data_IF_151279939841
#
_entry.id   IF_151279939841
#
_cell.length_a   1.000
_cell.length_b   1.000
_cell.length_c   1.000
_cell.angle_alpha   90.00
_cell.angle_beta   90.00
_cell.angle_gamma   90.00
#
_symmetry.space_group_name_H-M   'P 1'
#
loop_
_entity.id
_entity.type
_entity.pdbx_description
1 polymer ?
#
# COMPACT_ATOMS: atom_id res chain seq x y z
N UNK A 1 9.89 28.76 -46.72
CA UNK A 1 8.51 29.11 -45.75
C UNK A 1 9.07 28.96 -44.52
N UNK A 2 9.24 28.85 -43.78
CA UNK A 2 9.32 28.01 -42.35
C UNK A 2 7.94 28.02 -41.81
N UNK A 3 7.15 26.83 -41.40
CA UNK A 3 5.84 26.85 -40.42
C UNK A 3 6.42 27.38 -39.42
N UNK A 4 5.59 28.53 -38.85
CA UNK A 4 5.96 28.48 -37.43
C UNK A 4 5.63 27.65 -36.51
N UNK A 5 6.28 27.78 -35.37
CA UNK A 5 5.89 26.51 -34.53
C UNK A 5 4.75 27.25 -33.64
N UNK A 6 3.93 26.57 -33.81
CA UNK A 6 2.49 26.70 -32.72
C UNK A 6 3.10 27.39 -31.30
N UNK A 7 3.13 28.70 -31.07
CA UNK A 7 3.69 29.08 -29.66
C UNK A 7 2.09 28.41 -28.25
N UNK A 8 2.96 27.74 -27.58
CA UNK A 8 1.97 27.70 -26.48
C UNK A 8 1.17 28.14 -25.68
N UNK A 9 0.37 28.23 -25.45
CA UNK A 9 -0.94 29.16 -24.98
C UNK A 9 0.09 29.47 -23.29
N UNK A 10 -0.15 30.49 -23.00
CA UNK A 10 0.18 30.96 -21.31
C UNK A 10 -0.58 29.98 -20.49
N UNK A 11 -1.45 29.27 -20.61
CA UNK A 11 -1.92 28.31 -19.71
C UNK A 11 -1.58 26.83 -20.12
N UNK A 12 -1.17 26.75 -21.25
CA UNK A 12 -0.27 25.50 -21.11
C UNK A 12 1.15 25.26 -20.86
N UNK A 13 1.93 26.70 -20.69
CA UNK A 13 2.72 27.07 -20.07
C UNK A 13 3.00 27.17 -18.51
N UNK A 14 1.54 27.30 -17.90
CA UNK A 14 1.58 27.24 -16.24
C UNK A 14 0.86 25.63 -15.91
N UNK A 15 0.95 24.72 -16.95
CA UNK A 15 0.30 23.67 -16.14
C UNK A 15 1.89 22.45 -16.42
N UNK A 16 1.58 21.62 -15.51
CA UNK A 16 2.53 20.95 -15.34
C UNK A 16 1.82 19.34 -15.49
N UNK A 17 2.46 18.25 -16.22
CA UNK A 17 2.39 17.12 -17.12
C UNK A 17 3.39 15.95 -16.86
N UNK A 18 3.25 15.19 -16.16
CA UNK A 18 4.02 13.94 -15.64
C UNK A 18 3.35 12.79 -16.25
N UNK A 19 3.82 11.77 -17.06
CA UNK A 19 3.21 10.38 -17.07
C UNK A 19 4.41 9.19 -16.50
N UNK A 20 3.48 8.54 -15.52
CA UNK A 20 4.70 7.12 -14.97
C UNK A 20 4.29 6.17 -15.04
N UNK A 21 4.87 5.17 -15.57
CA UNK A 21 4.11 3.77 -15.88
C UNK A 21 5.04 2.66 -14.57
N UNK A 22 4.23 1.88 -14.05
CA UNK A 22 4.43 1.34 -12.33
C UNK A 22 4.27 0.22 -12.86
N UNK A 23 5.12 -0.63 -12.26
CA UNK A 23 5.10 -2.61 -12.38
C UNK A 23 4.10 -3.12 -11.24
N UNK A 24 3.02 -2.63 -11.10
CA UNK A 24 2.55 -2.18 -10.24
C UNK A 24 0.82 -2.56 -10.67
N UNK A 25 -0.06 -3.81 -10.13
CA UNK A 25 -1.72 -3.54 -10.50
C UNK A 25 -2.09 -1.97 -9.78
N UNK A 26 -3.29 -1.73 -11.14
CA UNK A 26 -3.95 -0.40 -10.51
C UNK A 26 -4.19 -0.40 -9.26
N UNK A 27 -5.00 -1.06 -8.75
CA UNK A 27 -5.12 -1.36 -7.32
C UNK A 27 -4.33 -0.53 -6.04
N UNK A 28 -3.24 -1.30 -6.35
CA UNK A 28 -2.12 -1.18 -5.35
C UNK A 28 -1.68 0.39 -5.44
N UNK A 29 -1.17 0.89 -7.07
CA UNK A 29 -1.01 2.20 -7.17
C UNK A 29 -2.44 3.13 -6.64
N UNK A 30 -3.39 2.46 -6.59
CA UNK A 30 -4.67 3.54 -6.32
C UNK A 30 -4.44 4.11 -4.83
N UNK A 31 -4.28 2.55 -3.82
CA UNK A 31 -4.18 2.36 -2.63
C UNK A 31 -3.05 3.31 -2.06
N UNK A 32 -1.77 3.14 -2.58
CA UNK A 32 -0.86 4.22 -2.40
C UNK A 32 -1.06 5.54 -2.47
N UNK A 33 -2.08 5.81 -3.14
CA UNK A 33 -2.36 7.48 -3.23
C UNK A 33 -3.44 7.94 -2.43
N UNK A 34 -4.33 6.59 -1.93
CA UNK A 34 -5.25 6.83 -0.64
C UNK A 34 -5.38 6.39 0.59
N UNK A 35 -4.78 5.34 0.82
CA UNK A 35 -4.36 5.37 1.97
C UNK A 35 -3.27 5.61 2.58
N UNK A 36 -3.30 6.21 3.79
CA UNK A 36 -2.89 6.94 4.74
C UNK A 36 -1.30 6.15 4.97
N UNK A 37 -1.72 4.83 5.21
CA UNK A 37 -0.37 4.28 5.51
C UNK A 37 1.09 4.30 4.53
N UNK A 38 0.50 4.18 2.83
CA UNK A 38 1.30 4.12 2.17
C UNK A 38 1.51 5.58 1.75
N UNK A 39 0.66 6.35 1.56
CA UNK A 39 1.36 8.23 1.80
C UNK A 39 2.35 8.82 2.25
N UNK A 40 2.17 7.96 3.53
CA UNK A 40 3.61 7.95 5.06
C UNK A 40 4.53 7.60 4.24
N UNK A 41 4.69 6.83 3.01
CA UNK A 41 6.20 6.53 2.87
C UNK A 41 6.80 7.30 1.29
N UNK A 42 5.91 7.75 1.15
CA UNK A 42 6.24 8.07 -0.71
C UNK A 42 6.75 9.85 -0.87
N UNK A 43 5.26 10.05 -0.15
CA UNK A 43 5.18 11.83 -0.38
C UNK A 43 5.32 12.66 -0.01
N UNK A 44 6.69 12.51 -0.58
CA UNK A 44 7.68 13.92 -0.34
C UNK A 44 9.00 14.21 -1.88
N UNK A 45 9.53 14.71 -1.66
CA UNK A 45 10.85 14.77 -2.47
C UNK A 45 12.20 13.76 -2.04
N UNK A 46 13.12 12.96 -2.93
CA UNK A 46 13.71 12.16 -2.61
C UNK A 46 14.48 11.98 -1.45
N UNK A 47 15.36 13.35 -1.20
CA UNK A 47 15.87 13.71 -0.09
C UNK A 47 14.94 13.83 1.45
N UNK A 48 14.02 14.23 0.95
CA UNK A 48 13.01 14.79 2.29
C UNK A 48 12.41 13.42 2.76
N UNK A 49 12.15 13.56 4.43
CA UNK A 49 11.15 12.74 4.92
C UNK A 49 10.04 12.85 5.48
N UNK A 50 8.83 12.26 4.98
CA UNK A 50 7.55 12.37 5.64
C UNK A 50 7.26 12.03 6.62
N UNK A 51 7.15 13.79 7.96
CA UNK A 51 7.10 13.54 9.28
C UNK A 51 4.99 13.00 9.61
N UNK A 52 4.81 13.26 9.07
CA UNK A 52 3.19 13.27 9.24
C UNK A 52 2.64 13.16 7.87
N UNK A 53 1.27 12.46 8.10
CA UNK A 53 0.12 12.20 7.01
C UNK A 53 -1.04 12.01 7.76
N UNK A 54 -2.28 12.73 6.77
CA UNK A 54 -3.09 12.75 7.57
C UNK A 54 -4.35 12.77 5.83
N UNK A 55 -5.04 11.74 5.89
CA UNK A 55 -6.34 11.17 4.50
C UNK A 55 -7.92 11.08 4.81
N UNK A 56 -8.53 12.09 4.38
CA UNK A 56 -9.51 12.06 4.10
C UNK A 56 -9.72 12.10 2.83
N UNK A 57 -9.88 10.34 2.15
CA UNK A 57 -9.70 10.47 1.08
C UNK A 57 -11.00 10.49 0.13
N UNK A 58 -12.28 11.11 0.40
CA UNK A 58 -13.66 11.45 -0.21
C UNK A 58 -13.99 12.41 -0.33
N UNK A 59 -14.86 12.51 -1.69
CA UNK A 59 -15.17 13.88 -2.15
C UNK A 59 -15.18 15.11 -0.99
N UNK A 60 -14.60 16.33 -1.13
CA UNK A 60 -14.73 17.18 0.34
C UNK A 60 -13.46 16.69 1.39
N UNK A 61 -13.42 15.61 1.72
CA UNK A 61 -12.67 15.33 2.83
C UNK A 61 -10.94 16.20 2.52
N UNK A 62 -10.60 16.57 3.44
CA UNK A 62 -9.34 17.04 3.61
C UNK A 62 -7.96 15.89 3.97
N UNK A 63 -6.84 16.47 3.22
CA UNK A 63 -5.44 15.75 3.35
C UNK A 63 -4.26 16.87 4.00
N UNK A 64 -3.51 16.20 4.48
CA UNK A 64 -2.18 16.88 4.78
C UNK A 64 -1.10 16.06 5.24
N UNK A 65 0.01 17.01 4.59
CA UNK A 65 1.24 15.76 4.69
C UNK A 65 2.48 16.70 5.15
N UNK A 66 3.27 16.79 6.04
CA UNK A 66 4.49 16.87 6.86
C UNK A 66 5.51 16.26 6.23
N UNK A 67 6.60 17.20 5.82
CA UNK A 67 7.61 16.90 5.26
C UNK A 67 9.21 17.45 5.90
N UNK A 68 10.19 17.03 5.97
CA UNK A 68 11.71 17.31 6.94
C UNK A 68 12.28 16.87 5.54
N UNK A 69 12.59 18.50 5.05
CA UNK A 69 14.25 18.64 4.38
C UNK A 69 15.06 17.99 4.98
N UNK A 70 16.85 17.27 4.34
CA UNK A 70 17.91 16.99 5.04
C UNK A 70 18.68 17.64 5.85
N UNK A 71 18.32 19.39 6.04
CA UNK A 71 18.69 20.27 6.71
C UNK A 71 17.98 20.15 8.31
N UNK A 72 16.78 19.27 8.32
CA UNK A 72 15.41 19.29 9.22
C UNK A 72 14.46 20.32 9.33
N UNK A 73 15.04 21.23 8.16
CA UNK A 73 13.77 22.31 8.41
C UNK A 73 12.29 21.53 7.89
N UNK A 74 10.79 21.99 8.65
CA UNK A 74 9.51 21.54 8.40
C UNK A 74 8.95 22.13 6.91
N UNK A 75 8.14 21.55 6.35
CA UNK A 75 7.56 22.12 5.55
C UNK A 75 5.69 21.26 5.54
N UNK A 76 5.03 22.22 5.41
CA UNK A 76 3.46 21.16 5.32
C UNK A 76 3.54 21.52 3.89
N UNK A 77 2.01 20.84 3.36
CA UNK A 77 1.29 21.24 2.54
C UNK A 77 -0.22 20.76 2.70
N UNK A 78 -1.39 20.65 2.07
CA UNK A 78 -2.68 19.89 2.66
C UNK A 78 -3.44 20.42 1.19
N UNK A 79 -5.00 20.32 1.58
CA UNK A 79 -5.94 20.79 0.48
C UNK A 79 -7.17 19.77 0.53
N UNK A 80 -7.83 19.57 -0.24
CA UNK A 80 -9.27 19.27 0.08
C UNK A 80 -9.41 18.35 -1.69
N UNK A 81 -9.91 16.87 -1.34
CA UNK A 81 -10.49 16.31 -2.56
C UNK A 81 -11.03 16.88 -3.24
N UNK A 82 -11.73 17.22 -4.16
CA UNK A 82 -12.52 17.67 -5.80
C UNK A 82 -13.44 16.52 -6.07
N UNK A 83 -12.77 15.30 -6.08
CA UNK A 83 -13.20 14.21 -6.72
C UNK A 83 -12.35 13.10 -6.28
N UNK A 84 -13.11 11.75 -6.04
CA UNK A 84 -12.72 10.48 -5.85
C UNK A 84 -13.00 9.92 -6.49
N UNK A 85 -12.85 9.15 -7.62
CA UNK A 85 -13.67 8.11 -8.64
C UNK A 85 -12.53 7.19 -8.43
N UNK A 86 -12.81 6.13 -7.42
CA UNK A 86 -11.77 4.89 -7.21
C UNK A 86 -12.03 3.90 -8.48
N UNK A 87 -11.41 3.10 -8.86
CA UNK A 87 -9.75 3.46 -8.72
C UNK A 87 -8.73 3.83 -9.97
N UNK A 88 -9.97 5.25 -10.27
CA UNK A 88 -9.84 5.85 -11.84
C UNK A 88 -9.30 6.83 -11.58
N UNK A 89 -9.28 7.86 -10.77
CA UNK A 89 -8.93 9.02 -11.25
C UNK A 89 -9.21 9.96 -9.49
N UNK A 90 -8.32 10.85 -8.74
CA UNK A 90 -8.25 11.60 -7.59
C UNK A 90 -8.30 13.26 -8.18
N UNK A 91 -8.98 13.91 -8.00
CA UNK A 91 -8.69 15.29 -8.22
C UNK A 91 -9.01 15.80 -7.04
N UNK A 92 -7.37 16.93 -6.39
CA UNK A 92 -7.40 17.56 -5.49
C UNK A 92 -6.63 18.62 -5.27
N UNK A 93 -6.80 19.48 -4.60
CA UNK A 93 -6.31 21.11 -4.12
C UNK A 93 -4.74 21.01 -3.61
N UNK A 94 -4.37 21.54 -3.79
CA UNK A 94 -2.86 21.53 -3.16
C UNK A 94 -2.57 23.02 -2.79
N UNK A 95 -1.73 23.29 -1.31
CA UNK A 95 -1.46 24.70 -0.95
C UNK A 95 -0.17 24.59 0.04
N UNK A 96 0.91 24.91 0.27
CA UNK A 96 1.88 24.92 1.26
C UNK A 96 1.17 25.83 2.43
N UNK A 97 1.36 25.16 3.98
CA UNK A 97 1.34 26.33 4.77
C UNK A 97 2.60 27.02 5.27
N UNK A 98 2.22 28.47 5.64
CA UNK A 98 3.00 29.35 5.97
C UNK A 98 3.39 29.34 7.61
N UNK A 99 4.12 30.10 8.13
CA UNK A 99 4.42 29.62 9.21
C UNK A 99 3.31 29.63 10.86
N UNK A 100 2.12 30.32 10.00
CA UNK A 100 1.35 30.52 11.04
C UNK A 100 0.55 29.60 10.91
N UNK A 101 0.27 28.51 9.59
CA UNK A 101 -0.90 27.25 8.86
C UNK A 101 -1.55 27.88 8.31
N UNK A 102 -1.47 28.98 7.68
CA UNK A 102 -2.72 29.08 6.64
C UNK A 102 -2.08 28.48 5.35
N UNK A 103 -2.96 28.10 4.34
CA UNK A 103 -2.57 27.68 3.02
C UNK A 103 -2.28 28.85 2.36
N UNK A 104 -1.27 28.86 1.86
CA UNK A 104 -1.23 29.76 0.54
C UNK A 104 -2.30 29.21 -1.47
N UNK A 105 -1.97 29.95 -2.49
CA UNK A 105 -2.19 29.59 -3.33
C UNK A 105 -2.56 28.37 -3.62
N UNK A 106 -3.80 27.70 -3.89
CA UNK A 106 -4.10 26.38 -4.06
C UNK A 106 -4.05 25.91 -5.49
N UNK A 107 -3.22 25.29 -6.04
CA UNK A 107 -2.84 24.50 -7.57
C UNK A 107 -4.17 23.36 -7.51
N UNK A 108 -4.42 22.74 -8.51
CA UNK A 108 -5.44 21.80 -8.34
C UNK A 108 -4.41 20.70 -9.33
N UNK A 109 -4.47 19.61 -8.90
CA UNK A 109 -4.13 18.31 -9.21
C UNK A 109 -5.06 17.43 -9.70
N UNK A 110 -5.03 16.48 -10.79
CA UNK A 110 -5.73 15.80 -11.14
C UNK A 110 -4.59 14.85 -11.53
N UNK A 111 -4.98 13.19 -11.01
CA UNK A 111 -4.19 12.00 -11.32
C UNK A 111 -5.17 10.79 -11.69
N UNK A 112 -4.64 10.38 -12.60
CA UNK A 112 -5.87 9.30 -13.68
C UNK A 112 -4.74 7.97 -13.48
N UNK A 113 -5.70 7.05 -13.29
CA UNK A 113 -4.90 5.45 -13.34
C UNK A 113 -5.39 4.71 -14.68
N UNK A 114 -4.59 4.33 -15.39
CA UNK A 114 -5.01 3.29 -16.60
C UNK A 114 -4.07 2.12 -16.76
N UNK A 115 -4.68 0.89 -16.69
CA UNK A 115 -4.22 -0.52 -16.95
C UNK A 115 -3.90 -0.54 -17.80
N UNK A 116 -2.57 -1.07 -17.97
CA UNK A 116 -1.63 -1.29 -19.35
C UNK A 116 -1.19 -2.94 -19.02
N UNK A 117 -2.24 -4.06 -19.52
CA UNK A 117 -1.50 -5.45 -18.90
C UNK A 117 -1.22 -5.39 -17.59
N UNK A 118 0.11 -5.98 -17.21
CA UNK A 118 -0.14 -6.07 -15.27
C UNK A 118 0.82 -5.04 -14.91
N UNK A 119 0.77 -3.81 -16.15
CA UNK A 119 1.55 -2.46 -15.25
C UNK A 119 0.53 -1.50 -14.90
N UNK A 120 0.56 -0.06 -14.32
CA UNK A 120 -0.19 0.63 -14.17
C UNK A 120 -0.03 2.19 -15.42
N UNK A 121 -0.31 2.51 -16.21
CA UNK A 121 -0.07 4.51 -16.30
C UNK A 121 -0.71 5.30 -16.15
N UNK A 122 0.32 6.17 -14.91
CA UNK A 122 0.19 6.89 -14.11
C UNK A 122 -0.10 8.26 -15.22
N UNK A 123 -1.44 9.46 -15.20
CA UNK A 123 -0.82 10.50 -15.88
C UNK A 123 -1.26 11.40 -14.62
N UNK A 124 -0.34 12.66 -14.48
CA UNK A 124 -0.83 13.29 -13.41
C UNK A 124 -0.62 15.19 -14.11
N UNK A 125 -1.61 15.81 -13.75
CA UNK A 125 -1.78 17.18 -14.27
C UNK A 125 -1.82 18.03 -13.13
N UNK A 126 -1.36 18.75 -12.81
CA UNK A 126 -1.76 19.66 -11.87
C UNK A 126 -1.25 21.21 -12.79
N UNK A 127 -2.17 22.16 -12.10
CA UNK A 127 -2.57 23.62 -12.92
C UNK A 127 -2.74 24.88 -11.69
N UNK A 128 -2.69 26.46 -12.10
CA UNK A 128 -3.19 26.53 -11.45
C UNK A 128 -1.85 27.59 -10.75
N UNK A 129 -0.58 27.17 -11.11
CA UNK A 129 0.68 27.95 -10.95
C UNK A 129 0.73 29.24 -10.91
N UNK A 130 1.85 30.35 -10.22
CA UNK A 130 1.31 31.55 -10.03
C UNK A 130 2.60 32.00 -11.32
N UNK A 131 3.37 31.08 -11.79
CA UNK A 131 4.43 31.70 -12.70
C UNK A 131 5.32 29.84 -13.00
N UNK A 132 5.76 30.01 -14.20
CA UNK A 132 6.74 28.87 -14.63
C UNK A 132 7.63 28.43 -13.66
N UNK A 133 8.20 29.23 -13.09
CA UNK A 133 9.14 28.89 -11.65
C UNK A 133 8.95 27.71 -10.71
N UNK A 134 7.80 28.70 -10.01
CA UNK A 134 6.93 28.02 -9.16
C UNK A 134 6.04 26.23 -9.70
N UNK A 135 5.89 26.19 -10.86
CA UNK A 135 5.72 24.63 -11.75
C UNK A 135 6.89 24.25 -11.48
N UNK A 136 8.00 24.50 -12.61
CA UNK A 136 9.09 23.91 -12.24
C UNK A 136 9.84 23.15 -11.03
N UNK A 137 9.92 24.05 -9.47
CA UNK A 137 9.51 23.37 -8.61
C UNK A 137 9.03 22.18 -8.36
N UNK A 138 7.83 22.69 -8.43
CA UNK A 138 7.02 21.27 -8.30
C UNK A 138 7.05 20.01 -8.78
N UNK A 139 7.79 20.53 -10.43
CA UNK A 139 7.76 18.91 -11.25
C UNK A 139 9.35 18.45 -10.57
N UNK A 140 10.11 19.53 -10.31
CA UNK A 140 10.94 18.30 -9.73
C UNK A 140 10.64 17.74 -8.40
N UNK A 141 9.91 18.26 -7.31
CA UNK A 141 9.44 17.65 -6.33
C UNK A 141 8.44 16.24 -6.60
N UNK A 142 7.90 16.60 -7.65
CA UNK A 142 7.05 15.77 -7.71
C UNK A 142 7.65 14.36 -8.34
N UNK A 143 8.77 14.52 -9.05
CA UNK A 143 9.85 13.81 -9.96
C UNK A 143 10.23 12.79 -8.91
N UNK A 144 11.12 13.43 -7.95
CA UNK A 144 11.65 12.73 -6.72
C UNK A 144 10.78 12.02 -5.93
N UNK A 145 9.26 12.53 -5.38
CA UNK A 145 8.20 11.60 -4.62
C UNK A 145 7.92 10.85 -5.77
N UNK A 146 8.02 10.50 -7.46
CA UNK A 146 7.35 9.90 -8.00
C UNK A 146 8.42 8.32 -8.22
N UNK A 147 9.57 8.50 -7.67
CA UNK A 147 10.69 7.66 -7.97
C UNK A 147 10.12 7.20 -6.45
N UNK A 148 10.62 7.45 -5.08
CA UNK A 148 9.81 7.13 -3.79
C UNK A 148 8.46 6.18 -4.15
N UNK A 149 8.09 6.96 -4.80
CA UNK A 149 6.97 5.86 -4.84
C UNK A 149 6.49 4.58 -6.20
N UNK A 150 7.34 4.47 -6.96
CA UNK A 150 7.91 3.36 -7.67
C UNK A 150 8.93 2.55 -6.65
N UNK A 151 9.55 2.67 -5.83
CA UNK A 151 10.28 2.23 -4.82
C UNK A 151 10.03 1.80 -3.60
N UNK A 152 8.53 2.22 -3.05
CA UNK A 152 7.31 1.52 -2.36
C UNK A 152 6.08 0.79 -3.09
N UNK A 153 6.20 0.74 -4.13
CA UNK A 153 5.16 -0.48 -5.03
C UNK A 153 5.98 -1.45 -5.32
N UNK A 154 7.29 -1.31 -5.51
CA UNK A 154 8.38 -2.81 -6.00
C UNK A 154 8.59 -3.72 -4.56
N UNK A 155 8.04 -2.64 -3.25
CA UNK A 155 8.49 -3.48 -2.07
C UNK A 155 6.64 -3.72 -1.59
N UNK A 156 5.82 -3.71 -2.09
CA UNK A 156 4.89 -3.93 -1.58
C UNK A 156 3.90 -5.26 -2.30
N UNK A 157 3.54 -6.13 -1.45
CA UNK A 157 2.46 -7.05 -1.87
C UNK A 157 0.55 -6.32 -1.69
N UNK A 158 -0.05 -6.22 -2.45
CA UNK A 158 -1.63 -6.28 -2.35
C UNK A 158 -2.15 -7.15 -2.86
N UNK A 159 -3.22 -7.99 -2.28
CA UNK A 159 -4.21 -9.32 -2.91
C UNK A 159 -5.38 -9.14 -2.03
N UNK A 160 -6.54 -9.20 -2.77
CA UNK A 160 -7.73 -9.45 -2.33
C UNK A 160 -7.99 -11.07 -3.07
N UNK A 161 -9.23 -11.71 -2.23
CA UNK A 161 -9.63 -12.65 -3.35
C UNK A 161 -11.25 -12.67 -1.71
N UNK A 162 -11.96 -13.27 -2.96
CA UNK A 162 -13.07 -13.33 -1.96
C UNK A 162 -13.44 -14.90 -1.74
N UNK A 163 -13.75 -15.00 -0.38
CA UNK A 163 -13.67 -16.42 0.06
C UNK A 163 -15.65 -16.49 0.13
N UNK A 164 -15.69 -18.15 -0.09
CA UNK A 164 -17.28 -18.15 0.72
C UNK A 164 -17.32 -18.70 1.79
N UNK A 165 -17.42 -17.66 2.77
CA UNK A 165 -16.96 -18.05 4.51
C UNK A 165 -17.83 -16.67 5.36
N UNK A 166 -18.36 -17.22 6.32
CA UNK A 166 -18.94 -15.69 7.04
C UNK A 166 -17.36 -15.60 7.25
N UNK A 167 -17.21 -13.68 7.99
CA UNK A 167 -16.37 -12.65 8.02
C UNK A 167 -16.20 -13.36 9.65
N UNK A 168 -17.10 -14.10 10.10
CA UNK A 168 -16.38 -14.74 11.53
C UNK A 168 -15.62 -16.07 11.59
N UNK A 169 -15.90 -16.91 10.85
CA UNK A 169 -15.15 -17.72 10.56
C UNK A 169 -14.18 -17.70 9.97
N UNK A 170 -13.60 -16.91 8.87
CA UNK A 170 -12.56 -16.66 8.27
C UNK A 170 -11.72 -15.84 9.10
N UNK A 171 -11.99 -14.99 9.79
CA UNK A 171 -11.33 -14.12 11.42
C UNK A 171 -10.99 -15.67 12.25
N UNK A 172 -11.85 -16.17 12.62
CA UNK A 172 -11.16 -17.26 13.89
C UNK A 172 -10.32 -18.14 13.03
N UNK A 173 -10.31 -18.78 12.08
CA UNK A 173 -9.33 -19.37 10.68
C UNK A 173 -8.14 -18.62 10.99
N UNK A 174 -8.15 -17.49 10.84
CA UNK A 174 -6.85 -16.58 10.43
C UNK A 174 -6.17 -16.48 11.65
N UNK A 175 -6.60 -16.40 12.67
CA UNK A 175 -6.11 -15.85 14.08
C UNK A 175 -5.92 -17.17 15.53
N UNK A 176 -6.10 -18.41 15.12
CA UNK A 176 -6.63 -19.39 16.16
C UNK A 176 -5.40 -20.92 15.30
N UNK A 177 -4.14 -21.54 16.33
CA UNK A 177 -3.63 -22.11 15.73
C UNK A 177 -4.28 -23.62 15.38
N UNK A 178 -5.24 -23.87 16.13
CA UNK A 178 -6.09 -24.96 15.75
C UNK A 178 -6.66 -24.70 14.45
N UNK A 179 -6.37 -23.94 13.79
CA UNK A 179 -6.85 -23.39 12.12
C UNK A 179 -5.71 -23.50 11.21
N UNK A 180 -4.72 -22.47 11.31
CA UNK A 180 -3.57 -22.47 11.03
C UNK A 180 -2.56 -23.15 10.57
N UNK A 181 -2.57 -24.73 11.65
CA UNK A 181 -1.72 -25.48 11.00
C UNK A 181 -2.43 -25.98 9.74
N UNK A 182 -3.79 -26.19 9.36
CA UNK A 182 -3.90 -26.78 8.16
C UNK A 182 -3.63 -25.73 7.06
N UNK A 183 -3.40 -24.41 6.89
CA UNK A 183 -3.35 -23.56 5.26
C UNK A 183 -2.48 -22.66 5.65
N UNK A 184 -1.72 -22.45 6.54
CA UNK A 184 -1.01 -21.03 6.47
C UNK A 184 0.42 -21.48 5.79
N UNK A 185 0.64 -21.78 5.20
CA UNK A 185 1.69 -21.63 4.40
C UNK A 185 1.25 -21.99 2.73
N UNK A 186 2.40 -22.28 1.60
CA UNK A 186 2.06 -22.66 0.65
C UNK A 186 1.61 -23.91 0.08
N UNK A 187 1.30 -24.61 -0.92
CA UNK A 187 0.98 -25.99 -1.08
C UNK A 187 2.01 -27.27 -0.82
N UNK A 188 2.90 -26.82 -1.27
CA UNK A 188 4.44 -27.63 -1.00
C UNK A 188 5.15 -27.49 0.31
N UNK A 189 4.72 -26.75 1.25
CA UNK A 189 5.15 -26.93 2.79
C UNK A 189 3.92 -27.23 3.41
N UNK A 190 4.20 -27.74 5.15
CA UNK A 190 3.83 -28.19 6.03
C UNK A 190 3.91 -27.58 7.20
N UNK A 191 3.05 -26.57 8.14
CA UNK A 191 3.26 -26.28 9.37
C UNK A 191 3.86 -27.65 10.35
N UNK A 192 4.46 -27.56 10.88
CA UNK A 192 5.10 -28.53 12.18
C UNK A 192 4.76 -27.86 13.85
N UNK A 193 4.30 -26.29 13.25
CA UNK A 193 4.40 -26.05 15.17
C UNK A 193 3.79 -24.31 14.62
N UNK A 194 2.80 -24.29 15.50
CA UNK A 194 2.27 -22.88 15.20
C UNK A 194 1.82 -22.22 16.62
N UNK A 195 2.47 -20.98 17.67
CA UNK A 195 1.81 -20.23 18.57
C UNK A 195 1.16 -19.20 17.50
N UNK A 196 0.16 -18.35 18.17
CA UNK A 196 -0.60 -17.14 17.65
C UNK A 196 -1.04 -17.11 18.72
N UNK A 197 -0.79 -15.79 19.82
CA UNK A 197 -1.59 -14.81 20.87
C UNK A 197 -2.04 -13.22 19.59
N UNK A 198 -3.14 -13.51 19.09
CA UNK A 198 -3.77 -12.81 18.14
C UNK A 198 -4.84 -11.64 18.56
N UNK A 199 -3.90 -10.75 19.60
CA UNK A 199 -3.89 -9.35 20.19
C UNK A 199 -3.29 -8.69 20.49
N UNK A 200 -3.55 -6.98 20.23
CA UNK A 200 -2.49 -5.98 20.32
C UNK A 200 -1.00 -6.34 21.33
N UNK A 201 0.00 -6.08 20.50
CA UNK A 201 1.33 -6.79 21.82
C UNK A 201 1.61 -7.77 21.50
N UNK A 202 0.85 -8.80 21.01
CA UNK A 202 0.78 -10.44 21.10
C UNK A 202 1.81 -10.71 19.91
N UNK A 203 2.34 -12.02 20.14
CA UNK A 203 3.01 -12.76 19.04
C UNK A 203 2.66 -13.89 18.92
N UNK A 204 3.27 -14.30 17.48
CA UNK A 204 3.45 -15.41 16.74
C UNK A 204 4.43 -15.96 15.98
N UNK A 205 4.88 -17.05 16.43
CA UNK A 205 6.07 -17.95 15.74
C UNK A 205 4.94 -19.18 15.42
N UNK A 206 5.65 -19.61 14.18
CA UNK A 206 5.27 -20.90 12.89
C UNK A 206 6.25 -21.60 12.34
N UNK A 207 6.60 -22.48 12.72
CA UNK A 207 7.33 -23.59 12.04
C UNK A 207 7.06 -24.09 10.60
N UNK A 208 7.49 -23.99 9.97
CA UNK A 208 7.66 -24.38 8.23
C UNK A 208 8.25 -25.33 8.22
N UNK A 209 7.97 -26.49 7.06
CA UNK A 209 8.97 -27.65 6.64
C UNK A 209 8.61 -28.18 5.04
N UNK A 210 9.59 -27.67 4.36
CA UNK A 210 9.62 -27.92 3.06
C UNK A 210 9.48 -29.38 2.33
N UNK A 211 9.01 -29.25 1.28
CA UNK A 211 8.53 -30.82 0.76
C UNK A 211 10.30 -31.77 0.56
N UNK A 212 11.57 -30.84 0.33
CA UNK A 212 12.64 -31.48 0.51
C UNK A 212 12.95 -31.91 2.01
N UNK A 213 12.14 -31.39 3.02
CA UNK A 213 13.12 -31.86 4.62
C UNK A 213 13.08 -30.61 5.16
N UNK A 214 14.29 -29.13 4.53
CA UNK A 214 14.24 -28.28 4.94
C UNK A 214 13.00 -27.36 6.26
N UNK A 215 13.25 -26.96 7.35
CA UNK A 215 12.65 -26.18 8.40
C UNK A 215 12.42 -25.06 8.02
N UNK A 216 12.26 -23.70 8.25
CA UNK A 216 11.88 -22.69 8.44
C UNK A 216 10.94 -22.02 9.79
N UNK A 217 11.40 -21.37 10.04
CA UNK A 217 10.42 -20.08 11.28
C UNK A 217 10.38 -19.13 10.58
N UNK A 218 9.07 -18.71 10.83
CA UNK A 218 8.79 -17.07 10.88
C UNK A 218 7.83 -16.90 11.72
N UNK A 219 7.90 -15.53 12.30
CA UNK A 219 7.33 -14.99 13.51
C UNK A 219 7.22 -13.30 13.40
N UNK A 220 6.42 -12.93 14.23
CA UNK A 220 5.91 -11.50 13.94
C UNK A 220 5.02 -11.00 15.59
N UNK A 221 4.94 -9.66 15.43
CA UNK A 221 4.36 -9.34 16.64
C UNK A 221 2.93 -8.23 15.81
N UNK A 222 1.61 -8.34 16.83
CA UNK A 222 0.26 -7.53 16.31
C UNK A 222 0.52 -6.41 16.71
N UNK A 223 0.57 -5.46 16.04
CA UNK A 223 0.87 -4.07 16.27
C UNK A 223 -0.73 -3.30 16.57
N UNK A 224 -1.63 -3.71 15.83
CA UNK A 224 -3.27 -3.15 15.97
C UNK A 224 -3.98 -4.76 15.74
N UNK A 225 -5.21 -4.89 16.17
CA UNK A 225 -6.31 -6.44 16.59
C UNK A 225 -7.69 -5.42 16.84
N UNK A 226 -7.96 -5.55 15.58
CA UNK A 226 -9.44 -4.90 15.22
C UNK A 226 -10.36 -6.17 15.06
N UNK A 227 -10.96 -6.79 16.13
CA UNK A 227 -11.54 -8.69 15.68
C UNK A 227 -12.60 -8.24 14.55
N UNK A 228 -12.39 -9.38 13.56
CA UNK A 228 -13.21 -9.31 12.68
C UNK A 228 -13.15 -7.98 11.40
N UNK A 229 -12.09 -7.54 11.70
CA UNK A 229 -12.31 -6.44 10.72
C UNK A 229 -10.75 -5.99 9.76
N UNK A 230 -9.84 -6.08 11.14
CA UNK A 230 -8.35 -5.62 10.35
C UNK A 230 -7.54 -6.02 11.64
N UNK A 231 -6.43 -6.62 11.19
CA UNK A 231 -4.96 -7.09 11.55
C UNK A 231 -3.85 -6.37 11.13
N UNK A 232 -3.03 -6.20 12.00
CA UNK A 232 -1.59 -5.54 11.54
C UNK A 232 -1.12 -5.62 12.60
N UNK A 233 0.48 -6.59 12.03
CA UNK A 233 1.66 -7.36 12.24
C UNK A 233 3.09 -7.47 11.49
N UNK A 234 3.80 -7.18 12.59
CA UNK A 234 5.29 -7.26 12.08
C UNK A 234 5.29 -9.11 11.26
N UNK A 235 6.32 -8.75 10.30
CA UNK A 235 6.37 -10.56 9.96
C UNK A 235 8.03 -10.74 9.33
N UNK A 236 8.38 -11.44 9.61
CA UNK A 236 10.05 -11.98 9.47
C UNK A 236 10.33 -13.71 9.89
N UNK A 237 10.85 -14.21 8.31
CA UNK A 237 11.82 -15.06 8.72
C UNK A 237 13.07 -14.78 9.51
N UNK A 238 13.14 -16.09 10.22
CA UNK A 238 13.83 -16.65 11.19
C UNK A 238 15.37 -16.79 10.71
N UNK A 239 16.76 -16.03 11.10
CA UNK A 239 17.81 -16.96 10.68
C UNK A 239 17.94 -18.34 11.01
N UNK A 240 18.88 -18.80 11.28
CA UNK A 240 19.91 -19.77 11.91
C UNK A 240 20.08 -19.94 13.04
N UNK A 241 19.86 -18.52 13.69
CA UNK A 241 20.38 -18.56 15.07
C UNK A 241 18.69 -18.34 15.68
N UNK A 242 17.54 -18.38 14.81
CA UNK A 242 16.14 -18.24 15.81
C UNK A 242 15.88 -16.67 15.39
N UNK A 243 16.61 -15.82 15.20
CA UNK A 243 16.43 -13.90 15.41
C UNK A 243 15.48 -13.91 13.93
N UNK A 244 14.84 -12.95 14.35
CA UNK A 244 14.18 -12.55 13.35
C UNK A 244 14.82 -11.37 12.16
N UNK A 245 14.87 -12.08 10.62
CA UNK A 245 15.43 -11.30 9.47
C UNK A 245 15.33 -10.20 9.48
N UNK A 246 14.76 -9.81 7.61
CA UNK A 246 14.12 -8.61 7.87
C UNK A 246 12.68 -8.78 8.36
N UNK A 247 12.29 -7.86 8.55
CA UNK A 247 10.83 -7.63 8.89
C UNK A 247 10.10 -6.74 8.35
N UNK A 248 9.07 -6.99 7.52
CA UNK A 248 7.65 -6.50 6.95
C UNK A 248 6.48 -6.40 7.68
N UNK A 249 5.88 -5.40 7.07
CA UNK A 249 4.54 -5.37 7.63
C UNK A 249 3.20 -6.02 6.59
N UNK A 250 2.77 -6.96 7.85
CA UNK A 250 0.99 -7.59 7.24
C UNK A 250 -0.27 -6.92 7.93
N UNK A 251 -0.64 -6.14 6.99
CA UNK A 251 -2.37 -5.48 7.13
C UNK A 251 -3.39 -6.85 6.55
N UNK A 252 -3.70 -7.32 7.54
CA UNK A 252 -5.07 -7.56 6.58
C UNK A 252 -6.45 -7.58 7.13
N UNK A 253 -7.52 -7.21 6.61
CA UNK A 253 -8.90 -6.79 6.19
C UNK A 253 -10.02 -7.88 5.97
N UNK A 254 -10.93 -7.60 6.67
CA UNK A 254 -12.36 -8.85 6.81
C UNK A 254 -13.09 -7.70 6.38
N UNK A 255 -13.86 -7.90 5.15
CA UNK A 255 -15.14 -7.36 4.59
C UNK A 255 -16.33 -8.15 4.44
N UNK A 256 -17.54 -8.56 4.91
CA UNK A 256 -18.59 -8.77 4.21
C UNK A 256 -18.86 -8.15 2.82
N UNK A 257 -18.74 -9.37 2.06
CA UNK A 257 -19.38 -9.63 0.63
C UNK A 257 -20.11 -10.18 0.09
N UNK A 258 -21.56 -10.20 -0.83
CA UNK A 258 -21.89 -11.20 -1.44
C UNK A 258 -22.25 -12.69 -0.59
N UNK A 259 -22.29 -12.40 0.42
CA UNK A 259 -22.74 -13.35 1.51
C UNK A 259 -21.30 -14.26 2.28
N UNK A 260 -20.38 -13.89 1.26
CA UNK A 260 -18.79 -14.32 2.07
C UNK A 260 -18.33 -13.16 2.74
N UNK A 261 -16.83 -13.32 2.28
CA UNK A 261 -15.86 -12.45 2.92
C UNK A 261 -15.04 -12.19 1.85
N UNK A 262 -14.64 -10.81 1.62
CA UNK A 262 -13.47 -10.21 0.62
C UNK A 262 -12.47 -9.60 1.72
N UNK A 263 -11.16 -10.77 1.33
CA UNK A 263 -9.98 -10.56 2.39
C UNK A 263 -9.04 -9.81 1.48
N UNK A 264 -8.53 -8.59 2.30
CA UNK A 264 -7.47 -8.04 1.33
C UNK A 264 -6.30 -8.13 2.45
N UNK A 265 -5.22 -8.30 1.73
CA UNK A 265 -4.41 -8.96 2.09
C UNK A 265 -2.90 -7.61 1.98
N UNK A 266 -2.73 -6.84 2.62
CA UNK A 266 -1.17 -6.17 2.53
C UNK A 266 -0.26 -6.38 2.85
N UNK A 267 1.06 -6.08 2.19
CA UNK A 267 2.25 -6.63 2.92
C UNK A 267 3.35 -5.42 2.38
N UNK A 268 3.92 -5.07 3.07
CA UNK A 268 4.18 -3.61 2.52
C UNK A 268 6.34 -4.33 3.20
N UNK A 269 7.26 -3.35 2.70
CA UNK A 269 7.93 -2.96 3.33
C UNK A 269 9.34 -4.53 2.70
N UNK A 270 8.61 -5.11 2.26
CA UNK A 270 9.67 -6.21 1.77
C UNK A 270 11.37 -5.69 1.32
N UNK A 271 11.98 -6.52 1.64
CA UNK A 271 13.93 -6.21 1.20
C UNK A 271 13.83 -5.82 0.16
N UNK A 272 13.05 -6.68 -0.85
CA UNK A 272 13.59 -6.23 -2.53
C UNK A 272 12.21 -6.50 -3.10
N UNK A 273 12.23 -6.50 -4.27
CA UNK A 273 10.93 -6.58 -5.22
C UNK A 273 11.16 -8.44 -5.49
N UNK A 274 12.20 -9.18 -5.61
CA UNK A 274 12.51 -10.62 -5.56
C UNK A 274 11.58 -11.21 -4.42
N UNK A 275 11.95 -10.59 -3.39
CA UNK A 275 11.36 -11.39 -1.87
C UNK A 275 9.84 -11.09 -2.17
N UNK A 276 9.54 -10.17 -2.46
CA UNK A 276 8.05 -9.64 -3.15
C UNK A 276 7.41 -10.46 -4.23
N UNK A 277 8.14 -10.71 -5.01
CA UNK A 277 7.37 -11.77 -6.30
C UNK A 277 7.01 -13.04 -6.07
N UNK A 278 8.61 -13.88 -4.71
CA UNK A 278 8.26 -14.90 -3.78
C UNK A 278 7.31 -15.25 -3.06
N UNK A 279 6.95 -13.94 -2.27
CA UNK A 279 5.91 -14.31 -1.44
C UNK A 279 4.67 -14.07 -1.89
N UNK A 280 4.58 -13.29 -3.24
CA UNK A 280 3.28 -13.57 -4.30
C UNK A 280 2.79 -14.74 -4.53
N UNK A 281 3.69 -15.23 -5.21
CA UNK A 281 3.61 -16.86 -5.44
C UNK A 281 3.49 -17.79 -4.68
N UNK A 282 3.70 -17.55 -3.34
CA UNK A 282 3.26 -18.35 -2.23
C UNK A 282 2.09 -17.94 -0.97
N UNK A 283 2.09 -16.68 -1.44
CA UNK A 283 0.46 -16.20 -0.96
C UNK A 283 -0.75 -16.96 -1.42
N UNK A 284 -0.95 -16.72 -3.21
CA UNK A 284 -1.71 -17.26 -3.83
C UNK A 284 -1.75 -18.64 -3.84
N UNK A 285 -0.94 -19.59 -3.55
CA UNK A 285 -0.51 -21.47 -3.17
C UNK A 285 -1.58 -21.46 -2.04
N UNK A 286 -1.04 -20.41 -0.57
CA UNK A 286 -1.24 -20.39 0.79
C UNK A 286 -3.03 -20.47 0.53
N UNK A 287 -3.92 -19.33 0.07
CA UNK A 287 -4.85 -19.25 -0.17
C UNK A 287 -5.81 -20.18 -1.11
N UNK A 288 -5.42 -20.64 -1.46
CA UNK A 288 -5.72 -22.38 -2.25
C UNK A 288 -5.95 -23.26 -1.08
N UNK A 289 -5.45 -22.84 -0.39
CA UNK A 289 -4.90 -24.22 0.86
C UNK A 289 -6.62 -23.74 2.01
N UNK A 290 -6.11 -22.58 2.17
CA UNK A 290 -7.32 -22.04 2.72
C UNK A 290 -8.80 -22.04 2.64
N UNK A 291 -8.85 -21.79 1.29
CA UNK A 291 -10.47 -22.19 0.57
C UNK A 291 -10.65 -23.81 0.77
N UNK A 292 -9.33 -24.62 0.27
CA UNK A 292 -9.77 -25.91 0.53
C UNK A 292 -10.09 -26.13 1.68
N UNK A 293 -9.84 -25.74 2.94
CA UNK A 293 -9.93 -25.67 4.47
C UNK A 293 -11.23 -25.43 4.57
N UNK A 294 -11.28 -24.14 4.26
CA UNK A 294 -12.78 -24.06 4.51
C UNK A 294 -14.26 -24.48 4.30
N UNK A 295 -13.62 -25.00 2.93
CA UNK A 295 -14.26 -26.22 1.99
C UNK A 295 -14.90 -27.53 3.23
N UNK A 296 -13.77 -27.63 3.36
CA UNK A 296 -14.14 -28.72 4.79
C UNK A 296 -14.43 -28.78 6.13
N UNK A 297 -14.09 -27.35 6.52
CA UNK A 297 -15.29 -27.36 8.01
C UNK A 297 -16.40 -26.94 7.60
N UNK A 298 -17.00 -26.63 6.54
CA UNK A 298 -18.74 -26.18 6.36
C UNK A 298 -19.17 -27.99 5.87
N UNK A 299 -18.61 -28.87 5.40
CA UNK A 299 -19.16 -30.13 5.22
C UNK A 299 -19.55 -30.93 6.60
N UNK A 300 -18.53 -30.21 7.52
CA UNK A 300 -18.88 -31.31 8.89
C UNK A 300 -19.26 -30.61 10.14
N UNK A 301 -20.04 -28.97 9.75
CA UNK A 301 -21.04 -28.35 10.55
C UNK A 301 -22.44 -28.36 9.83
#
# INVERSE_FOLDING_TARGET
MSVPAAGRSETDELTLRMERTFDAPRELVWAAWTQREHISKWWCPEDFKVTSAQNDCTPGGSWRCGMQSPEGEQHVCGGVYRAVVPPLRLIFTMAWEDEHGELDQATTATVTFEEVGDQTLMKFEQTGFASTHVRNEHHDGWSGAFENLKYLLSRTLLLTRNFDAPRELLYEVWTKPEHQVHWCVPLDYEIISCEDDARAGGTYRCGIRAADGNEYWMSGCYQEVVPREKLVSTFALEDEQGRPGHESIVTVRFEDHDGGTRLTFLQMLFENAAGRDAHHKGMLSTFVKLESYLGRLRVTA
#
